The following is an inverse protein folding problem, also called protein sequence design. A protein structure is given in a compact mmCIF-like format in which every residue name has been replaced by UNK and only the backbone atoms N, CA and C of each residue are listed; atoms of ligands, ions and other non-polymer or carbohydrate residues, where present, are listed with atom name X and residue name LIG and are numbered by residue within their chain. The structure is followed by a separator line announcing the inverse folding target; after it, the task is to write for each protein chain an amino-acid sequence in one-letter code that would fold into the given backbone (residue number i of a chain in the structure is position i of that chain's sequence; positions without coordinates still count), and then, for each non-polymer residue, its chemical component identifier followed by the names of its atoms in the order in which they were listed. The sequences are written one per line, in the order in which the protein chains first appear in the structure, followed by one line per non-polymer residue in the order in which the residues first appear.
data_IF_865806131730
#
_entry.id   IF_865806131730
#
_cell.length_a   1.000
_cell.length_b   1.000
_cell.length_c   1.000
_cell.angle_alpha   90.00
_cell.angle_beta   90.00
_cell.angle_gamma   90.00
#
_symmetry.space_group_name_H-M   'P 1'
#
loop_
_entity.id
_entity.type
_entity.pdbx_description
1 polymer ?
#
# COMPACT_ATOMS: atom_id res chain seq x y z
N UNK A 1 42.35 -16.90 9.44
CA UNK A 1 40.76 -16.87 9.62
C UNK A 1 39.86 -17.64 10.35
N UNK A 2 39.65 -16.45 11.58
CA UNK A 2 38.98 -17.40 13.01
C UNK A 2 38.04 -17.76 12.78
N UNK A 3 37.83 -19.46 12.86
CA UNK A 3 36.21 -20.15 12.54
C UNK A 3 35.16 -19.37 13.23
N UNK A 4 35.38 -18.81 14.42
CA UNK A 4 34.42 -18.21 15.49
C UNK A 4 33.75 -17.12 14.18
N UNK A 5 34.55 -16.09 13.81
CA UNK A 5 34.15 -15.41 13.33
C UNK A 5 33.38 -15.54 11.93
N UNK A 6 34.26 -16.47 11.09
CA UNK A 6 33.28 -16.88 9.78
C UNK A 6 31.59 -17.47 10.47
N UNK A 7 31.57 -18.83 11.72
CA UNK A 7 30.77 -18.93 12.05
C UNK A 7 29.44 -17.72 12.74
N UNK A 8 30.21 -17.19 13.41
CA UNK A 8 29.11 -15.71 13.51
C UNK A 8 28.50 -14.98 12.14
N UNK A 9 29.62 -14.90 11.10
CA UNK A 9 29.08 -14.22 9.62
C UNK A 9 28.18 -15.30 9.31
N UNK A 10 28.37 -16.29 9.33
CA UNK A 10 27.40 -17.23 8.58
C UNK A 10 25.49 -17.72 9.75
N UNK A 11 25.85 -17.46 10.99
CA UNK A 11 24.92 -17.41 11.56
C UNK A 11 23.81 -16.03 11.23
N UNK A 12 24.38 -15.03 11.20
CA UNK A 12 23.97 -13.73 10.80
C UNK A 12 23.42 -13.55 9.30
N UNK A 13 23.61 -13.95 8.61
CA UNK A 13 23.43 -14.24 7.38
C UNK A 13 22.21 -15.45 6.95
N UNK A 14 22.37 -16.51 7.98
CA UNK A 14 21.37 -17.30 8.06
C UNK A 14 20.01 -16.99 8.81
N UNK A 15 20.07 -16.28 10.15
CA UNK A 15 18.85 -16.54 11.24
C UNK A 15 18.22 -14.81 10.62
N UNK A 16 19.05 -13.80 9.98
CA UNK A 16 18.12 -12.54 9.54
C UNK A 16 17.41 -12.81 8.53
N UNK A 17 16.90 -13.23 7.55
CA UNK A 17 15.67 -13.45 6.75
C UNK A 17 14.86 -14.38 7.17
N UNK A 18 15.09 -15.27 8.44
CA UNK A 18 13.54 -15.44 9.03
C UNK A 18 13.34 -14.50 9.97
N UNK A 19 13.60 -13.48 10.44
CA UNK A 19 13.11 -12.36 11.54
C UNK A 19 11.88 -11.83 10.47
N UNK A 20 12.40 -11.42 9.34
CA UNK A 20 11.09 -10.62 8.63
C UNK A 20 9.86 -11.76 7.66
N UNK A 21 9.51 -12.38 8.76
CA UNK A 21 8.12 -12.81 8.74
C UNK A 21 7.19 -11.82 9.13
N UNK A 22 7.17 -11.03 8.34
CA UNK A 22 5.44 -10.20 8.10
C UNK A 22 4.44 -10.99 8.22
N UNK A 23 3.81 -11.38 9.28
CA UNK A 23 2.29 -11.49 9.97
C UNK A 23 1.65 -10.43 8.80
N UNK A 24 1.27 -10.88 7.94
CA UNK A 24 0.42 -10.01 6.70
C UNK A 24 -1.15 -10.40 7.34
N UNK A 25 -1.38 -9.63 8.76
CA UNK A 25 -2.60 -9.29 8.40
C UNK A 25 -3.33 -8.51 7.90
N UNK A 26 -4.29 -8.82 7.33
CA UNK A 26 -5.24 -8.68 5.85
C UNK A 26 -5.97 -7.48 6.49
N UNK A 27 -5.77 -5.99 6.57
CA UNK A 27 -6.64 -5.14 7.29
C UNK A 27 -7.46 -4.91 5.87
N UNK A 28 -8.82 -5.04 6.75
CA UNK A 28 -9.85 -5.30 5.71
C UNK A 28 -10.54 -3.28 6.01
N UNK A 29 -10.85 -2.51 5.01
CA UNK A 29 -10.99 -1.05 5.21
C UNK A 29 -12.47 -1.05 4.36
N UNK A 30 -13.59 -0.11 4.39
CA UNK A 30 -14.17 -0.65 3.88
C UNK A 30 -14.14 0.31 2.31
N UNK A 31 -14.64 0.83 1.31
CA UNK A 31 -14.81 1.21 0.43
C UNK A 31 -15.66 2.10 0.62
N UNK A 32 -15.65 3.49 -0.17
CA UNK A 32 -16.05 4.49 0.10
C UNK A 32 -16.30 5.30 -1.52
N UNK A 33 -17.33 5.70 -1.59
CA UNK A 33 -17.41 5.91 -2.93
C UNK A 33 -17.44 7.54 -2.76
N UNK A 34 -17.14 8.43 -4.21
CA UNK A 34 -16.81 9.69 -4.29
C UNK A 34 -18.56 10.34 -5.19
N UNK A 35 -19.40 10.67 -4.04
CA UNK A 35 -20.13 10.82 -4.85
C UNK A 35 -20.43 11.98 -5.98
N UNK A 36 -19.98 13.25 -5.47
CA UNK A 36 -19.59 14.14 -5.94
C UNK A 36 -18.43 14.13 -7.43
N UNK A 37 -18.19 13.14 -7.19
CA UNK A 37 -17.25 13.18 -8.93
C UNK A 37 -18.02 13.07 -10.09
N UNK A 38 -19.59 12.70 -9.91
CA UNK A 38 -20.78 12.31 -11.17
C UNK A 38 -20.69 14.05 -11.27
N UNK A 39 -20.86 14.85 -10.66
CA UNK A 39 -20.88 16.74 -11.09
C UNK A 39 -19.93 16.99 -11.71
N UNK A 40 -18.42 16.61 -11.26
CA UNK A 40 -17.51 17.03 -12.09
C UNK A 40 -16.87 16.27 -13.57
N UNK A 41 -17.68 15.03 -13.85
CA UNK A 41 -17.37 14.17 -14.97
C UNK A 41 -16.39 13.27 -14.66
N UNK A 42 -15.99 13.34 -13.19
CA UNK A 42 -14.87 11.96 -13.02
C UNK A 42 -15.21 11.03 -12.57
N UNK A 43 -14.88 10.00 -13.55
CA UNK A 43 -15.92 8.49 -13.67
C UNK A 43 -14.59 7.86 -13.99
N UNK A 44 -14.23 6.69 -13.74
CA UNK A 44 -13.95 5.03 -14.07
C UNK A 44 -14.41 4.84 -15.47
N UNK A 45 -13.02 4.01 -16.42
CA UNK A 45 -13.48 3.60 -17.56
C UNK A 45 -15.04 2.85 -17.74
N UNK A 46 -15.31 2.14 -17.03
CA UNK A 46 -16.73 1.71 -17.06
C UNK A 46 -18.17 3.18 -16.45
N UNK A 47 -17.88 4.05 -16.43
CA UNK A 47 -19.08 5.10 -15.79
C UNK A 47 -19.51 4.40 -14.51
N UNK A 48 -18.51 4.13 -13.76
CA UNK A 48 -18.99 3.70 -12.15
C UNK A 48 -18.00 5.27 -11.68
N UNK A 49 -18.84 5.18 -10.76
CA UNK A 49 -17.82 6.43 -9.37
C UNK A 49 -16.49 5.60 -8.75
N UNK A 50 -15.50 6.76 -8.70
CA UNK A 50 -14.35 6.18 -8.32
C UNK A 50 -14.50 6.49 -6.87
N UNK A 51 -13.72 5.42 -5.97
CA UNK A 51 -13.69 5.22 -4.78
C UNK A 51 -12.52 5.10 -4.36
N UNK A 52 -12.48 5.10 -2.65
CA UNK A 52 -11.47 5.03 -1.82
C UNK A 52 -11.50 4.04 -0.40
N UNK A 53 -10.92 3.73 0.11
CA UNK A 53 -10.39 3.07 0.98
C UNK A 53 -9.26 4.18 2.15
N UNK A 54 -10.06 4.09 3.24
CA UNK A 54 -9.47 5.12 4.56
C UNK A 54 -9.37 4.51 5.31
N UNK A 55 -8.30 4.25 5.84
CA UNK A 55 -8.09 3.64 7.45
C UNK A 55 -7.70 5.32 7.68
N UNK A 56 -8.08 5.82 9.10
CA UNK A 56 -7.57 6.90 10.29
C UNK A 56 -6.57 6.59 10.80
N UNK A 57 -5.88 5.17 11.05
CA UNK A 57 -4.72 5.25 11.67
C UNK A 57 -5.18 5.56 13.24
N UNK A 58 -4.15 4.93 14.33
CA UNK A 58 -4.23 5.22 15.30
C UNK A 58 -3.13 5.84 16.13
N UNK A 59 -2.44 6.54 17.51
CA UNK A 59 -1.06 7.14 17.96
C UNK A 59 -0.96 7.49 17.58
N UNK A 60 0.47 6.98 17.22
CA UNK A 60 1.97 8.09 16.39
C UNK A 60 1.37 8.36 15.07
N UNK A 61 0.57 7.43 14.56
CA UNK A 61 0.36 7.15 13.26
C UNK A 61 -0.93 8.28 12.24
N UNK A 62 -2.13 9.14 13.75
CA UNK A 62 -3.37 9.39 13.35
C UNK A 62 -3.42 10.88 12.20
N UNK A 63 -1.95 11.40 12.58
CA UNK A 63 -1.54 12.76 11.78
C UNK A 63 -0.49 12.50 10.46
N UNK A 64 -0.53 11.00 9.93
CA UNK A 64 0.56 10.73 9.02
C UNK A 64 -0.40 10.42 8.06
N UNK A 65 0.35 10.55 6.48
CA UNK A 65 -0.87 10.18 5.35
C UNK A 65 0.18 9.68 4.50
N UNK A 66 -0.67 8.41 3.73
CA UNK A 66 0.18 7.60 2.97
C UNK A 66 -0.81 7.39 2.00
N UNK A 67 -0.72 8.37 0.74
CA UNK A 67 -1.36 7.72 -0.53
C UNK A 67 -0.96 6.62 -1.03
N UNK A 68 -1.79 5.42 -1.83
CA UNK A 68 -1.69 4.46 -2.56
C UNK A 68 -1.92 4.66 -3.32
N UNK A 69 -1.98 4.67 -4.52
CA UNK A 69 -2.87 4.40 -5.99
C UNK A 69 -2.59 3.10 -6.43
N UNK A 70 -3.80 2.09 -6.56
CA UNK A 70 -3.93 1.05 -7.30
C UNK A 70 -4.05 1.02 -8.62
N UNK A 71 -2.72 1.08 -9.61
CA UNK A 71 -2.90 1.24 -11.05
C UNK A 71 -2.85 -0.36 -11.76
N UNK A 72 -3.57 -0.02 -12.75
CA UNK A 72 -4.09 -0.52 -13.90
C UNK A 72 -2.20 0.05 -14.65
N UNK A 73 -1.38 -1.21 -14.90
CA UNK A 73 -0.05 -1.49 -15.38
C UNK A 73 -0.47 -1.71 -16.98
N UNK A 74 0.34 -0.57 -17.88
CA UNK A 74 0.73 -0.64 -19.28
C UNK A 74 1.48 0.65 -19.61
N UNK A 75 2.57 0.67 -18.63
CA UNK A 75 3.45 1.54 -19.56
C UNK A 75 3.81 1.64 -21.01
N UNK A 76 3.47 2.54 -21.84
CA UNK A 76 3.66 2.47 -23.82
C UNK A 76 3.15 3.38 -24.87
N UNK A 77 1.65 3.90 -23.85
CA UNK A 77 1.07 5.05 -24.96
C UNK A 77 0.07 6.25 -23.80
N UNK A 78 0.75 7.67 -24.11
CA UNK A 78 0.26 8.10 -23.03
C UNK A 78 -1.24 8.68 -23.00
N UNK A 79 -1.87 7.22 -22.09
CA UNK A 79 -3.03 8.79 -21.64
C UNK A 79 -3.60 8.31 -20.37
N UNK A 80 -3.35 8.12 -19.35
CA UNK A 80 -3.54 8.34 -17.86
C UNK A 80 -5.08 7.86 -17.54
N UNK A 81 -5.67 7.39 -17.74
CA UNK A 81 -7.05 6.33 -17.16
C UNK A 81 -7.22 5.86 -16.34
N UNK A 82 -6.88 5.66 -14.64
CA UNK A 82 -7.36 4.95 -13.86
C UNK A 82 -6.73 5.41 -12.32
N UNK A 83 -7.62 6.65 -11.76
CA UNK A 83 -6.68 6.54 -10.52
C UNK A 83 -8.13 6.73 -9.22
N UNK A 84 -8.11 4.54 -9.16
CA UNK A 84 -8.35 4.13 -7.84
C UNK A 84 -7.73 4.84 -6.43
N UNK A 85 -8.17 5.52 -6.08
CA UNK A 85 -7.39 5.91 -4.78
C UNK A 85 -7.45 5.10 -3.68
N UNK A 86 -6.43 4.99 -3.51
CA UNK A 86 -6.22 3.62 -2.19
C UNK A 86 -5.37 4.89 -1.42
N UNK A 87 -6.26 5.18 0.31
CA UNK A 87 -5.57 5.98 1.10
C UNK A 87 -5.45 4.93 1.75
N UNK A 88 -4.10 4.55 2.29
CA UNK A 88 -4.16 3.48 3.00
C UNK A 88 -3.44 4.40 4.27
N UNK A 89 -3.97 4.09 5.52
CA UNK A 89 -2.83 4.79 6.77
C UNK A 89 -2.33 3.81 7.24
N UNK A 90 -0.74 4.13 7.75
CA UNK A 90 0.35 2.90 8.28
C UNK A 90 0.02 2.82 9.75
N UNK A 91 -0.35 1.75 10.09
CA UNK A 91 -0.01 1.12 11.29
C UNK A 91 0.95 0.42 11.33
N UNK A 92 2.15 1.02 12.28
CA UNK A 92 2.79 0.31 12.68
C UNK A 92 4.43 0.58 12.23
#
# INVERSE_FOLDING_TARGET
MNILVALAFLCLATLAPWRVRSQQQRLLVNMTLVTKAKASGALCLDGSLPAYHLDRGFGAGENNWLLQFENFARAALGNWNSLFYHSKQIPK
#
